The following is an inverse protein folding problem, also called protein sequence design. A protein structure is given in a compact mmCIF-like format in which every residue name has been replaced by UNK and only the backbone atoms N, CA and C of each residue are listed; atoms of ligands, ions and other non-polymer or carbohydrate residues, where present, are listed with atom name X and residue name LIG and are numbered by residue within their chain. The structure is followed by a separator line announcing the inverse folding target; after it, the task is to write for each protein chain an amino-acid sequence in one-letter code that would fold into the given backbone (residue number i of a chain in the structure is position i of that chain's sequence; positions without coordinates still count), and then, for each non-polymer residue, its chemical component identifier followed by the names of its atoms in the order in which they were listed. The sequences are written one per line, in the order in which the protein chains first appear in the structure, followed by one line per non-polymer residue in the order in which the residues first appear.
data_IF_940646533389
#
_entry.id   IF_940646533389
#
_cell.length_a   1.000
_cell.length_b   1.000
_cell.length_c   1.000
_cell.angle_alpha   90.00
_cell.angle_beta   90.00
_cell.angle_gamma   90.00
#
_symmetry.space_group_name_H-M   'P 1'
#
loop_
_entity.id
_entity.type
_entity.pdbx_description
1 polymer ?
#
# COMPACT_ATOMS: atom_id res chain seq x y z
N UNK A 1 41.79 -7.41 -3.06
CA UNK A 1 41.13 -6.27 -2.00
C UNK A 1 41.32 -5.76 -1.09
N UNK A 2 42.11 -4.31 -1.54
CA UNK A 2 43.34 -3.80 -0.37
C UNK A 2 42.31 -3.43 0.74
N UNK A 3 42.45 -4.10 2.08
CA UNK A 3 42.06 -3.49 3.09
C UNK A 3 42.94 -2.12 3.36
N UNK A 4 41.97 -1.22 3.38
CA UNK A 4 42.82 0.23 4.14
C UNK A 4 42.60 -0.15 5.64
N UNK A 5 44.10 -0.03 6.39
CA UNK A 5 43.81 -0.11 7.80
C UNK A 5 43.83 1.50 8.11
N UNK A 6 42.94 1.31 9.42
CA UNK A 6 42.54 2.73 10.10
C UNK A 6 43.86 3.81 9.99
N UNK A 7 44.76 4.07 10.31
CA UNK A 7 45.60 5.22 9.75
C UNK A 7 45.95 5.42 8.26
N UNK A 8 45.98 4.35 7.43
CA UNK A 8 45.36 4.68 5.97
C UNK A 8 44.52 5.74 5.41
N UNK A 9 43.26 5.56 6.49
CA UNK A 9 41.80 5.82 6.30
C UNK A 9 41.72 7.26 6.44
N UNK A 10 42.54 7.46 7.82
CA UNK A 10 42.59 8.97 8.37
C UNK A 10 43.75 9.16 7.78
N UNK A 11 44.61 9.00 7.03
CA UNK A 11 45.97 9.87 6.43
C UNK A 11 44.38 10.34 4.71
N UNK A 12 44.30 9.36 4.15
CA UNK A 12 43.15 9.23 3.12
C UNK A 12 41.95 10.79 3.27
N UNK A 13 41.24 10.96 4.45
CA UNK A 13 40.47 11.29 4.97
C UNK A 13 40.89 12.92 5.17
N UNK A 14 42.22 13.22 5.71
CA UNK A 14 42.74 14.38 5.94
C UNK A 14 43.14 14.79 4.38
N UNK A 15 43.89 14.04 3.95
CA UNK A 15 43.82 14.60 2.44
C UNK A 15 43.16 15.39 1.94
N UNK A 16 41.84 14.50 1.70
CA UNK A 16 40.71 14.65 0.98
C UNK A 16 39.84 16.18 1.66
N UNK A 17 39.84 16.46 3.02
CA UNK A 17 39.87 17.49 3.75
C UNK A 17 40.61 19.00 3.22
N UNK A 18 41.86 18.59 3.01
CA UNK A 18 43.08 19.55 2.70
C UNK A 18 42.83 20.29 0.89
N UNK A 19 41.86 19.68 -0.07
CA UNK A 19 41.79 19.72 -1.18
C UNK A 19 40.11 20.80 -1.11
N UNK A 20 40.24 21.68 -1.99
CA UNK A 20 39.72 22.76 -2.25
C UNK A 20 37.96 22.29 -2.52
N UNK A 21 36.82 22.77 -1.82
CA UNK A 21 35.89 22.20 -2.11
C UNK A 21 35.08 22.87 -3.22
N UNK A 22 34.98 21.93 -4.26
CA UNK A 22 34.40 22.19 -5.50
C UNK A 22 33.15 23.00 -5.58
N UNK A 23 33.10 24.04 -6.13
CA UNK A 23 31.92 24.88 -6.31
C UNK A 23 30.23 24.25 -6.91
N UNK A 24 30.47 23.21 -7.28
CA UNK A 24 29.58 22.77 -8.10
C UNK A 24 28.99 22.21 -6.74
N UNK A 25 29.57 21.83 -5.69
CA UNK A 25 28.80 21.19 -4.53
C UNK A 25 27.56 21.88 -3.92
N UNK A 26 28.17 23.08 -3.38
CA UNK A 26 26.93 24.09 -3.32
C UNK A 26 25.56 24.46 -4.42
N UNK A 27 25.71 24.49 -5.36
CA UNK A 27 24.43 23.67 -5.89
C UNK A 27 24.03 22.74 -6.24
N UNK A 28 24.57 21.63 -5.45
CA UNK A 28 23.31 20.86 -4.92
C UNK A 28 22.05 20.78 -4.57
N UNK A 29 22.05 21.84 -3.21
CA UNK A 29 20.90 22.05 -2.64
C UNK A 29 19.47 22.81 -3.55
N UNK A 30 20.27 23.33 -4.48
CA UNK A 30 19.64 24.22 -5.05
C UNK A 30 19.01 23.03 -6.39
N UNK A 31 20.08 22.11 -6.83
CA UNK A 31 19.29 21.15 -7.80
C UNK A 31 18.27 20.15 -7.09
N UNK A 32 18.47 20.04 -5.77
CA UNK A 32 17.77 18.90 -4.79
C UNK A 32 16.29 19.86 -4.90
N UNK A 33 16.28 20.78 -4.46
CA UNK A 33 15.05 21.55 -4.25
C UNK A 33 14.43 21.77 -5.43
N UNK A 34 14.87 22.26 -6.63
CA UNK A 34 13.97 22.09 -7.97
C UNK A 34 13.71 21.19 -8.20
N UNK A 35 14.63 19.26 -8.08
CA UNK A 35 13.72 18.60 -8.10
C UNK A 35 12.77 17.51 -7.45
N UNK A 36 12.74 18.00 -5.91
CA UNK A 36 11.86 17.94 -5.41
C UNK A 36 10.58 18.61 -5.98
N UNK A 37 10.55 20.22 -6.10
CA UNK A 37 9.60 21.13 -6.49
C UNK A 37 8.70 20.48 -7.68
N UNK A 38 9.80 19.94 -8.78
CA UNK A 38 9.00 18.83 -10.07
C UNK A 38 8.07 18.13 -9.86
N UNK A 39 8.61 16.95 -8.96
CA UNK A 39 8.46 15.68 -8.26
C UNK A 39 6.91 15.94 -7.70
N UNK A 40 6.83 16.97 -6.59
CA UNK A 40 5.70 17.44 -5.76
C UNK A 40 4.85 17.55 -7.23
N UNK A 41 5.01 18.50 -8.14
CA UNK A 41 3.98 18.86 -9.33
C UNK A 41 3.43 17.67 -9.88
N UNK A 42 4.42 17.05 -10.04
CA UNK A 42 4.04 15.09 -10.77
C UNK A 42 2.93 14.61 -9.65
N UNK A 43 3.13 15.02 -8.37
CA UNK A 43 2.29 13.87 -7.45
C UNK A 43 1.22 14.84 -6.94
N UNK A 44 1.08 15.75 -7.57
CA UNK A 44 -0.18 16.77 -6.90
C UNK A 44 -1.44 16.88 -8.47
N UNK A 45 -0.59 16.21 -9.55
CA UNK A 45 -1.58 16.15 -10.58
C UNK A 45 -2.00 14.68 -10.46
N UNK A 46 -1.49 13.61 -9.79
CA UNK A 46 -1.94 12.48 -9.55
C UNK A 46 -3.45 12.04 -8.72
N UNK A 47 -3.72 13.28 -7.72
CA UNK A 47 -4.53 12.62 -6.47
C UNK A 47 -6.23 13.22 -7.84
N UNK A 48 -6.03 14.12 -8.36
CA UNK A 48 -7.40 15.00 -8.88
C UNK A 48 -8.14 13.77 -10.10
N UNK A 49 -7.24 12.48 -10.44
CA UNK A 49 -7.78 11.40 -11.39
C UNK A 49 -8.17 10.05 -10.49
N UNK A 50 -7.03 9.99 -9.12
CA UNK A 50 -7.66 9.07 -8.29
C UNK A 50 -8.83 9.94 -7.17
N UNK A 51 -8.97 10.90 -7.28
CA UNK A 51 -10.30 11.62 -6.49
C UNK A 51 -11.69 11.23 -7.58
N UNK A 52 -11.12 11.37 -9.07
CA UNK A 52 -12.36 11.59 -10.05
C UNK A 52 -12.66 10.03 -10.12
N UNK A 53 -11.77 8.67 -9.72
CA UNK A 53 -12.14 7.14 -9.92
C UNK A 53 -12.27 7.35 -8.59
N UNK A 54 -12.39 7.76 -7.46
CA UNK A 54 -13.27 7.38 -6.18
C UNK A 54 -14.70 7.99 -5.90
N UNK A 55 -14.97 9.34 -6.91
CA UNK A 55 -16.07 9.34 -7.23
C UNK A 55 -17.15 8.42 -8.16
N UNK A 56 -16.42 8.51 -9.38
CA UNK A 56 -17.15 7.45 -10.49
C UNK A 56 -17.46 5.92 -9.85
N UNK A 57 -16.81 5.52 -8.60
CA UNK A 57 -16.81 4.30 -8.15
C UNK A 57 -18.08 4.33 -7.00
N UNK A 58 -17.60 5.46 -6.37
CA UNK A 58 -18.95 5.90 -5.30
C UNK A 58 -20.26 5.80 -6.33
N UNK A 59 -20.79 6.50 -7.33
CA UNK A 59 -21.53 6.68 -8.07
C UNK A 59 -22.51 5.20 -8.93
N UNK A 60 -21.48 4.89 -9.73
CA UNK A 60 -21.73 3.30 -9.89
C UNK A 60 -22.37 2.26 -8.56
N UNK A 61 -21.32 2.17 -7.77
CA UNK A 61 -21.47 1.24 -6.36
C UNK A 61 -22.74 1.83 -6.04
N UNK A 62 -23.30 3.02 -5.27
CA UNK A 62 -24.44 3.40 -5.23
C UNK A 62 -25.68 2.96 -6.14
N UNK A 63 -25.47 3.23 -7.72
CA UNK A 63 -26.54 3.49 -8.77
C UNK A 63 -26.60 1.50 -8.96
N UNK A 64 -25.87 1.26 -8.54
CA UNK A 64 -25.59 -0.23 -9.01
C UNK A 64 -26.22 -1.21 -7.94
N UNK A 65 -25.64 -1.28 -7.15
CA UNK A 65 -25.60 -2.01 -5.71
C UNK A 65 -27.29 -1.53 -5.18
N UNK A 66 -27.53 -0.52 -5.55
CA UNK A 66 -28.93 0.06 -4.97
C UNK A 66 -30.02 -0.58 -5.91
N UNK A 67 -30.20 -0.91 -6.84
CA UNK A 67 -31.31 -0.96 -7.96
C UNK A 67 -30.69 -2.25 -8.26
N UNK A 68 -29.66 -2.77 -8.03
CA UNK A 68 -29.97 -4.72 -8.77
C UNK A 68 -29.57 -5.26 -7.37
N UNK A 69 -29.77 -4.94 -6.26
CA UNK A 69 -30.51 -5.44 -5.32
C UNK A 69 -31.39 -6.36 -5.59
N UNK A 70 -31.09 -7.59 -5.92
CA UNK A 70 -32.23 -8.59 -5.70
C UNK A 70 -32.68 -8.75 -4.36
N UNK A 71 -33.76 -9.67 -4.23
CA UNK A 71 -34.93 -9.63 -2.75
C UNK A 71 -33.55 -10.14 -2.19
N UNK A 72 -33.70 -9.21 -0.40
CA UNK A 72 -32.75 -9.57 0.16
C UNK A 72 -32.70 -11.02 0.72
N UNK A 73 -31.47 -11.52 0.25
CA UNK A 73 -31.48 -13.14 0.53
C UNK A 73 -31.98 -13.30 2.26
N UNK A 74 -33.30 -13.87 2.22
CA UNK A 74 -33.91 -14.61 3.46
C UNK A 74 -32.97 -15.91 3.50
N UNK A 75 -31.76 -15.81 4.56
CA UNK A 75 -31.09 -17.19 5.03
C UNK A 75 -32.31 -18.01 6.03
N UNK A 76 -33.05 -18.87 5.22
CA UNK A 76 -33.88 -19.78 6.08
C UNK A 76 -33.03 -20.00 7.16
N UNK A 77 -33.69 -19.79 8.30
CA UNK A 77 -33.14 -20.14 10.02
C UNK A 77 -33.12 -21.95 9.98
N UNK A 78 -31.94 -22.39 9.30
CA UNK A 78 -31.69 -24.10 9.81
C UNK A 78 -31.59 -23.92 11.30
N UNK A 79 -32.19 -23.96 12.33
CA UNK A 79 -31.96 -24.26 13.61
C UNK A 79 -31.48 -25.82 13.87
N UNK A 80 -30.51 -25.98 14.32
CA UNK A 80 -29.82 -26.99 14.33
C UNK A 80 -30.00 -27.97 15.23
N UNK A 81 -31.59 -27.76 15.98
CA UNK A 81 -32.55 -28.72 16.67
C UNK A 81 -33.77 -28.80 16.28
N UNK A 82 -33.74 -28.59 14.78
CA UNK A 82 -35.10 -29.09 13.85
C UNK A 82 -35.65 -30.30 13.96
N UNK A 83 -36.53 -31.05 14.03
CA UNK A 83 -36.78 -32.44 14.40
C UNK A 83 -35.93 -33.46 13.37
N UNK A 84 -36.22 -32.65 12.15
CA UNK A 84 -35.83 -33.46 10.45
C UNK A 84 -34.34 -32.53 10.42
N UNK A 85 -33.20 -32.24 11.25
CA UNK A 85 -32.06 -31.67 10.56
C UNK A 85 -31.08 -32.66 9.82
N UNK A 86 -30.79 -32.36 9.20
CA UNK A 86 -29.32 -33.67 8.84
C UNK A 86 -28.13 -33.27 9.10
N UNK A 87 -28.13 -32.21 9.96
CA UNK A 87 -26.90 -32.06 11.01
C UNK A 87 -27.37 -32.08 12.19
N UNK A 88 -28.08 -32.57 12.73
CA UNK A 88 -28.79 -33.41 14.08
C UNK A 88 -27.18 -34.36 14.49
N UNK A 89 -27.15 -33.95 15.67
CA UNK A 89 -25.98 -34.59 15.88
C UNK A 89 -26.11 -36.62 15.93
N UNK A 90 -27.01 -36.97 16.01
CA UNK A 90 -27.79 -38.14 16.24
C UNK A 90 -27.40 -38.83 14.55
N UNK A 91 -27.33 -37.73 13.40
CA UNK A 91 -27.26 -38.36 12.05
C UNK A 91 -25.70 -38.36 11.60
N UNK A 92 -24.53 -37.32 12.27
CA UNK A 92 -23.53 -37.89 12.23
C UNK A 92 -22.50 -38.83 12.92
N UNK A 93 -23.41 -39.09 14.05
CA UNK A 93 -22.79 -40.25 14.68
C UNK A 93 -23.40 -41.36 14.18
N UNK A 94 -24.49 -41.57 13.22
CA UNK A 94 -24.75 -42.69 12.52
C UNK A 94 -24.05 -42.97 11.30
N UNK A 95 -23.43 -42.04 10.67
CA UNK A 95 -22.43 -42.16 9.63
C UNK A 95 -21.38 -41.90 10.03
N UNK A 96 -20.38 -42.51 11.36
CA UNK A 96 -19.28 -42.75 11.75
C UNK A 96 -19.27 -43.67 12.24
N UNK A 97 -18.68 -45.06 11.83
CA UNK A 97 -18.47 -46.22 13.11
C UNK A 97 -17.12 -45.61 14.29
#
# INVERSE_FOLDING_TARGET
MRRLSVPDLDQALHRLGALPVPSKLAAIDDAVFVGLAQSRREAVAAPRLLGFAAALALVLGVAGGGLVGGEPAVAQPMSPFVPNNPLAPSTLLAVHP
#
